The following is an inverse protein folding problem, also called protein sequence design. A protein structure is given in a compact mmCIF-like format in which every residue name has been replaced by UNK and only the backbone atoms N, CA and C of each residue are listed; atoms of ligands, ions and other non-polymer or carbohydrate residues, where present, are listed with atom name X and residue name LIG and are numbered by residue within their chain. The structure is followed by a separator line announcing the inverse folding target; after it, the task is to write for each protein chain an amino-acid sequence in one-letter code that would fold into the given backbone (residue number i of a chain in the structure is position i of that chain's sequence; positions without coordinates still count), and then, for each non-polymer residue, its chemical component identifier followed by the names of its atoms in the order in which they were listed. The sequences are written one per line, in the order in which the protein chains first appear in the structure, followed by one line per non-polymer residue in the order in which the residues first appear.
data_IF_334680980769
#
_entry.id   IF_334680980769
#
_cell.length_a   1.000
_cell.length_b   1.000
_cell.length_c   1.000
_cell.angle_alpha   90.00
_cell.angle_beta   90.00
_cell.angle_gamma   90.00
#
_symmetry.space_group_name_H-M   'P 1'
#
loop_
_entity.id
_entity.type
_entity.pdbx_description
1 polymer ?
#
# COMPACT_ATOMS: atom_id res chain seq x y z
N UNK A 1 27.52 -26.32 -16.93
CA UNK A 1 27.52 -25.65 -15.82
C UNK A 1 27.20 -24.28 -16.43
N UNK A 2 27.64 -23.58 -17.22
CA UNK A 2 27.55 -22.29 -18.22
C UNK A 2 25.71 -22.15 -18.55
N UNK A 3 25.38 -23.23 -19.69
CA UNK A 3 23.91 -23.30 -20.14
C UNK A 3 22.78 -23.21 -18.89
N UNK A 4 23.12 -24.10 -17.55
CA UNK A 4 22.45 -23.81 -16.26
C UNK A 4 22.13 -22.33 -16.01
N UNK A 5 23.27 -21.87 -15.73
CA UNK A 5 23.43 -20.43 -15.03
C UNK A 5 22.77 -19.92 -16.25
N UNK A 6 22.99 -19.44 -17.65
CA UNK A 6 22.10 -18.49 -18.10
C UNK A 6 20.77 -18.98 -18.23
N UNK A 7 20.25 -19.91 -17.80
CA UNK A 7 19.06 -20.37 -17.90
C UNK A 7 18.22 -20.29 -16.52
N UNK A 8 19.22 -19.85 -15.40
CA UNK A 8 18.67 -19.10 -14.37
C UNK A 8 18.15 -17.95 -14.28
N UNK A 9 19.47 -17.21 -15.06
CA UNK A 9 18.92 -15.57 -15.29
C UNK A 9 18.21 -15.24 -16.31
N UNK A 10 17.65 -15.95 -17.33
CA UNK A 10 17.55 -15.90 -18.24
C UNK A 10 15.62 -16.06 -17.32
N UNK A 11 15.37 -16.54 -16.69
CA UNK A 11 14.25 -16.81 -15.80
C UNK A 11 14.13 -15.88 -14.83
N UNK A 12 14.85 -15.20 -14.31
CA UNK A 12 14.71 -14.06 -13.32
C UNK A 12 14.89 -12.90 -14.24
N UNK A 13 15.06 -12.43 -15.32
CA UNK A 13 14.68 -11.58 -16.23
C UNK A 13 13.00 -11.44 -16.78
N UNK A 14 12.81 -12.70 -16.99
CA UNK A 14 11.45 -13.16 -17.39
C UNK A 14 10.36 -12.70 -16.36
N UNK A 15 10.59 -13.38 -15.16
CA UNK A 15 9.77 -12.80 -14.07
C UNK A 15 10.17 -10.93 -14.08
N UNK A 16 11.17 -10.53 -14.13
CA UNK A 16 10.97 -9.18 -13.85
C UNK A 16 10.44 -8.37 -14.67
N UNK A 17 10.62 -8.77 -16.27
CA UNK A 17 9.84 -8.41 -17.64
C UNK A 17 8.59 -8.29 -17.16
N UNK A 18 7.52 -9.08 -16.48
CA UNK A 18 6.25 -9.47 -16.30
C UNK A 18 5.93 -8.67 -15.61
N UNK A 19 6.44 -8.39 -14.09
CA UNK A 19 6.29 -7.36 -13.15
C UNK A 19 6.02 -5.90 -13.61
N UNK A 20 7.44 -5.65 -14.46
CA UNK A 20 7.40 -4.21 -15.22
C UNK A 20 6.16 -3.78 -15.94
N UNK A 21 5.85 -4.88 -17.13
CA UNK A 21 4.59 -4.85 -17.70
C UNK A 21 2.86 -4.88 -17.16
N UNK A 22 3.11 -5.64 -16.03
CA UNK A 22 2.27 -5.79 -15.21
C UNK A 22 1.79 -4.01 -14.45
N UNK A 23 3.37 -3.58 -13.86
CA UNK A 23 3.31 -2.04 -13.30
C UNK A 23 2.73 -1.11 -14.23
N UNK A 24 3.48 -1.38 -15.89
CA UNK A 24 2.87 -0.66 -17.16
C UNK A 24 1.25 -0.54 -16.85
N UNK A 25 0.80 -1.45 -17.36
CA UNK A 25 -0.57 -1.63 -17.18
C UNK A 25 -1.56 -1.03 -16.25
N UNK A 26 -1.41 -1.57 -14.81
CA UNK A 26 -1.48 -0.88 -13.65
C UNK A 26 -1.65 0.55 -13.75
N UNK A 27 -0.74 1.16 -14.24
CA UNK A 27 -0.22 2.65 -14.35
C UNK A 27 -1.41 3.30 -15.14
N UNK A 28 -1.73 2.82 -16.69
CA UNK A 28 -2.66 3.62 -17.35
C UNK A 28 -3.85 3.08 -16.98
N UNK A 29 -4.06 2.41 -16.14
CA UNK A 29 -5.79 1.95 -15.51
C UNK A 29 -6.44 3.08 -14.16
N UNK A 30 -5.04 3.66 -13.62
CA UNK A 30 -5.71 4.59 -12.96
C UNK A 30 -6.61 5.40 -13.35
N UNK A 31 -7.72 5.57 -12.46
CA UNK A 31 -8.58 6.70 -13.33
C UNK A 31 -9.02 7.04 -11.41
N UNK A 32 -10.44 7.53 -11.58
CA UNK A 32 -11.27 8.34 -10.31
C UNK A 32 -11.20 7.44 -9.08
N UNK A 33 -11.25 6.04 -9.25
CA UNK A 33 -11.74 5.28 -8.08
C UNK A 33 -10.28 5.39 -7.26
N UNK A 34 -9.46 5.84 -7.84
CA UNK A 34 -8.11 6.05 -6.78
C UNK A 34 -8.07 7.16 -6.20
N UNK A 35 -8.33 8.48 -6.53
CA UNK A 35 -8.76 9.85 -6.44
C UNK A 35 -9.26 9.80 -5.42
N UNK A 36 -10.63 9.00 -5.51
CA UNK A 36 -11.62 8.84 -4.44
C UNK A 36 -11.32 7.81 -3.33
N UNK A 37 -10.84 6.77 -3.44
CA UNK A 37 -9.78 6.28 -2.33
C UNK A 37 -8.79 7.21 -1.62
N UNK A 38 -8.10 7.95 -2.46
CA UNK A 38 -7.49 8.68 -1.64
C UNK A 38 -8.15 9.71 -0.72
N UNK A 39 -9.27 10.52 -1.33
CA UNK A 39 -10.47 10.95 0.03
C UNK A 39 -10.81 10.90 0.75
N UNK A 40 -11.59 9.28 0.80
CA UNK A 40 -12.09 8.64 1.52
C UNK A 40 -10.82 8.48 2.53
N UNK A 41 -9.92 7.60 1.99
CA UNK A 41 -8.78 7.95 3.41
C UNK A 41 -8.47 9.32 4.40
N UNK A 42 -7.82 10.07 3.17
CA UNK A 42 -7.55 11.23 3.93
C UNK A 42 -8.79 11.61 4.78
N UNK A 43 -10.26 11.56 4.39
CA UNK A 43 -11.66 12.01 5.32
C UNK A 43 -11.96 10.94 6.55
N UNK A 44 -11.09 10.04 6.49
CA UNK A 44 -11.06 8.92 7.74
C UNK A 44 -10.96 9.91 8.83
N UNK A 45 -11.84 9.68 9.59
CA UNK A 45 -11.77 10.00 11.00
C UNK A 45 -11.62 9.06 11.78
N UNK A 46 -11.42 8.13 11.69
CA UNK A 46 -11.23 6.59 12.65
C UNK A 46 -9.59 6.54 11.73
N UNK A 47 -8.95 5.17 11.98
CA UNK A 47 -8.34 4.33 11.54
C UNK A 47 -8.73 3.73 9.81
N UNK A 48 -7.36 3.80 9.25
CA UNK A 48 -7.21 2.62 7.93
C UNK A 48 -7.12 1.21 8.74
N UNK A 49 -8.17 0.62 8.44
CA UNK A 49 -8.06 -1.06 8.24
C UNK A 49 -7.50 -2.09 6.84
N UNK A 50 -6.74 -2.76 7.05
CA UNK A 50 -6.55 -2.88 5.66
C UNK A 50 -6.63 -4.57 6.77
N UNK A 51 -7.28 -5.38 5.54
CA UNK A 51 -7.27 -6.79 5.07
C UNK A 51 -7.22 -7.75 4.34
N UNK A 52 -6.76 -9.03 4.47
CA UNK A 52 -6.30 -9.91 3.48
C UNK A 52 -5.81 -10.81 3.86
N UNK A 53 -5.82 -12.36 3.36
CA UNK A 53 -6.03 -14.05 3.57
C UNK A 53 -4.20 -14.32 2.99
N UNK A 54 -3.52 -14.60 3.48
CA UNK A 54 -2.14 -15.23 2.63
C UNK A 54 -1.09 -14.32 2.29
N UNK A 55 -1.13 -14.38 0.51
CA UNK A 55 -0.07 -13.07 0.33
C UNK A 55 -0.62 -11.88 0.79
N UNK A 56 -1.53 -11.48 -0.07
CA UNK A 56 -2.44 -10.60 0.02
C UNK A 56 -2.61 -10.34 1.67
N UNK A 57 -2.35 -10.60 2.39
CA UNK A 57 -2.60 -10.44 3.54
C UNK A 57 -0.84 -9.68 4.24
N UNK A 58 -0.02 -10.64 3.69
CA UNK A 58 1.25 -10.05 3.94
C UNK A 58 1.91 -8.80 3.53
N UNK A 59 1.08 -8.10 2.15
CA UNK A 59 1.04 -6.98 1.76
C UNK A 59 0.26 -6.09 1.88
N UNK A 60 -0.95 -6.50 2.43
CA UNK A 60 -1.60 -5.38 3.32
C UNK A 60 -1.17 -4.78 4.51
N UNK A 61 -0.40 -6.15 5.66
CA UNK A 61 0.63 -5.57 6.43
C UNK A 61 1.75 -4.38 6.11
N UNK A 62 1.88 -4.89 5.05
CA UNK A 62 3.04 -4.18 4.42
C UNK A 62 2.58 -2.45 4.44
N UNK A 63 1.39 -2.35 3.66
CA UNK A 63 1.36 -1.32 3.17
C UNK A 63 0.82 -0.16 4.70
N UNK A 64 -0.21 -1.08 5.74
CA UNK A 64 -0.67 -0.57 6.40
C UNK A 64 0.26 -0.06 7.75
N UNK A 65 1.60 -0.68 7.51
CA UNK A 65 3.24 -0.35 7.92
C UNK A 65 3.54 0.75 7.16
N UNK A 66 3.32 0.95 6.53
CA UNK A 66 3.62 2.56 5.04
C UNK A 66 2.92 3.57 5.59
N UNK A 67 1.66 3.20 5.81
CA UNK A 67 1.23 4.46 6.00
C UNK A 67 0.77 4.74 7.39
N UNK A 68 1.36 3.92 8.26
CA UNK A 68 1.57 4.36 9.62
C UNK A 68 2.60 5.18 10.13
N UNK A 69 3.45 4.60 8.84
CA UNK A 69 5.15 5.72 9.37
C UNK A 69 5.05 6.95 8.58
N UNK A 70 4.04 6.89 7.63
CA UNK A 70 3.98 8.37 6.96
C UNK A 70 2.69 9.44 7.17
N UNK A 71 2.07 9.10 8.60
CA UNK A 71 1.41 9.75 9.16
C UNK A 71 0.10 9.58 8.85
N UNK A 72 -0.38 8.38 8.14
CA UNK A 72 -1.81 7.71 8.24
C UNK A 72 -2.30 6.61 9.08
N UNK A 73 -2.98 6.78 10.44
CA UNK A 73 -2.95 5.62 11.24
C UNK A 73 -3.86 4.45 10.55
N UNK A 74 -2.97 3.39 10.79
CA UNK A 74 -3.47 2.14 10.27
C UNK A 74 -2.90 1.10 10.64
N UNK A 75 -3.85 -0.20 10.60
CA UNK A 75 -3.79 -1.26 11.04
C UNK A 75 -3.69 -2.49 10.50
N UNK A 76 -3.18 -3.64 10.37
CA UNK A 76 -3.43 -4.94 9.99
C UNK A 76 -4.63 -5.88 11.24
N UNK A 77 -5.76 -6.17 10.25
CA UNK A 77 -6.83 -7.34 10.90
C UNK A 77 -6.45 -8.07 10.08
N UNK A 78 -6.02 -9.46 10.70
CA UNK A 78 -6.17 -10.73 10.18
C UNK A 78 -7.59 -11.75 9.81
N UNK A 79 -7.78 -11.71 8.63
CA UNK A 79 -9.87 -11.78 8.28
C UNK A 79 -9.90 -13.50 9.43
N UNK A 80 -9.06 -14.62 9.38
CA UNK A 80 -9.35 -15.12 9.93
C UNK A 80 -9.77 -15.09 12.32
N UNK A 81 -8.50 -14.09 12.25
CA UNK A 81 -8.89 -13.43 13.54
C UNK A 81 -10.23 -12.77 13.71
N UNK A 82 -10.41 -11.98 12.92
CA UNK A 82 -11.47 -11.27 12.96
C UNK A 82 -12.96 -12.09 12.89
N UNK A 83 -13.24 -13.25 12.83
CA UNK A 83 -14.00 -14.36 12.64
C UNK A 83 -14.00 -14.81 14.12
N UNK A 84 -13.17 -14.64 15.04
CA UNK A 84 -12.77 -15.05 16.41
C UNK A 84 -13.14 -13.76 17.37
N UNK A 85 -13.53 -12.99 17.09
CA UNK A 85 -13.55 -11.80 17.93
C UNK A 85 -13.04 -10.67 17.54
N UNK A 86 -11.92 -10.45 16.74
CA UNK A 86 -11.13 -8.92 16.49
C UNK A 86 -11.83 -8.61 15.30
N UNK A 87 -12.85 -8.50 15.14
CA UNK A 87 -14.11 -7.61 14.20
C UNK A 87 -14.29 -6.88 14.98
N UNK A 88 -14.27 -6.90 16.35
CA UNK A 88 -14.53 -5.29 17.59
C UNK A 88 -13.63 -4.75 17.11
N UNK A 89 -12.38 -4.91 16.24
CA UNK A 89 -11.28 -3.83 15.89
C UNK A 89 -12.19 -2.38 15.25
N UNK A 90 -12.63 -3.36 14.37
CA UNK A 90 -13.62 -1.86 13.64
C UNK A 90 -14.28 -0.88 14.23
N UNK A 91 -14.27 0.11 14.04
CA UNK A 91 -15.04 0.82 15.24
C UNK A 91 -15.67 2.28 13.86
N UNK A 92 -16.56 2.58 14.59
CA UNK A 92 -17.72 3.66 13.50
C UNK A 92 -16.25 5.01 13.03
N UNK A 93 -16.23 5.01 11.78
CA UNK A 93 -15.55 6.38 11.09
C UNK A 93 -14.27 5.67 11.02
N UNK A 94 -14.06 4.31 10.84
CA UNK A 94 -12.63 3.24 10.12
C UNK A 94 -13.47 3.35 8.70
N UNK A 95 -12.01 3.33 7.92
CA UNK A 95 -11.98 2.78 6.66
C UNK A 95 -11.20 1.67 6.64
N UNK A 96 -12.41 0.28 5.72
CA UNK A 96 -11.40 -0.85 5.31
C UNK A 96 -11.13 -0.94 4.39
N UNK A 97 -10.37 -1.23 4.17
CA UNK A 97 -9.37 -1.48 2.64
C UNK A 97 -8.76 -2.70 2.76
N UNK A 98 -9.60 -3.72 1.56
CA UNK A 98 -9.92 -5.29 1.44
C UNK A 98 -9.29 -5.73 0.22
N UNK A 99 -8.19 -6.25 0.94
CA UNK A 99 -7.23 -7.12 0.07
C UNK A 99 -7.44 -8.40 -0.32
N UNK A 100 -8.08 -8.88 -1.94
CA UNK A 100 -7.97 -10.30 -2.01
C UNK A 100 -7.96 -10.24 -3.91
N UNK A 101 -6.95 -10.73 -4.10
CA UNK A 101 -6.83 -10.84 -5.66
C UNK A 101 -8.12 -11.22 -6.94
N UNK A 102 -8.42 -12.16 -6.08
CA UNK A 102 -9.64 -13.09 -6.46
C UNK A 102 -11.17 -12.46 -6.30
N UNK A 103 -11.33 -11.68 -5.21
CA UNK A 103 -12.34 -10.58 -4.56
C UNK A 103 -13.31 -12.21 -4.23
N UNK A 104 -12.76 -13.74 -3.91
CA UNK A 104 -14.09 -14.15 -3.59
C UNK A 104 -13.32 -15.19 -2.27
N UNK A 105 -12.23 -14.74 -1.51
CA UNK A 105 -11.68 -15.44 -0.43
C UNK A 105 -12.57 -15.33 0.52
N UNK A 106 -13.32 -16.35 1.12
CA UNK A 106 -14.44 -16.07 2.19
C UNK A 106 -14.24 -15.40 3.34
N UNK A 107 -13.12 -15.39 4.11
CA UNK A 107 -12.92 -15.10 5.12
C UNK A 107 -12.62 -13.70 5.15
N UNK A 108 -12.08 -13.11 4.02
CA UNK A 108 -11.83 -11.47 3.73
C UNK A 108 -13.24 -10.63 3.12
N UNK A 109 -14.12 -12.12 2.77
CA UNK A 109 -15.69 -10.98 2.38
C UNK A 109 -16.57 -11.03 3.54
N UNK A 110 -15.99 -11.64 4.45
CA UNK A 110 -16.59 -12.26 5.64
C UNK A 110 -16.74 -10.60 6.60
N UNK A 111 -15.12 -10.01 6.60
CA UNK A 111 -14.98 -8.99 6.92
C UNK A 111 -15.45 -8.27 5.89
N UNK A 112 -15.23 -7.95 4.92
CA UNK A 112 -15.90 -6.84 4.19
C UNK A 112 -17.75 -6.65 4.35
N UNK A 113 -18.26 -7.65 4.45
CA UNK A 113 -19.60 -7.74 4.72
C UNK A 113 -19.63 -6.97 6.15
N UNK A 114 -18.95 -7.48 6.94
CA UNK A 114 -19.96 -6.78 7.96
C UNK A 114 -19.11 -5.41 8.35
N UNK A 115 -17.88 -4.72 7.76
CA UNK A 115 -18.18 -3.36 7.52
C UNK A 115 -18.73 -2.79 6.45
N UNK A 116 -19.19 -3.15 5.86
CA UNK A 116 -20.07 -2.87 5.15
C UNK A 116 -21.77 -2.53 5.86
N UNK A 117 -22.17 -3.40 6.29
CA UNK A 117 -23.28 -3.83 7.44
C UNK A 117 -22.96 -2.32 8.43
N UNK A 118 -21.92 -2.09 9.04
CA UNK A 118 -21.93 -1.19 10.15
C UNK A 118 -21.60 0.27 9.55
N UNK A 119 -21.80 0.14 8.24
CA UNK A 119 -21.78 1.39 7.90
C UNK A 119 -20.78 1.95 7.63
N UNK A 120 -19.13 1.44 7.30
CA UNK A 120 -18.11 1.16 7.43
C UNK A 120 -17.59 1.57 6.15
N UNK A 121 -16.94 2.51 5.23
CA UNK A 121 -16.65 3.14 4.06
C UNK A 121 -15.65 1.64 3.41
N UNK A 122 -15.59 0.80 2.45
CA UNK A 122 -15.54 -0.12 2.47
C UNK A 122 -14.32 -0.03 0.53
N UNK A 123 -13.36 0.29 0.55
CA UNK A 123 -11.94 -0.11 -0.59
C UNK A 123 -11.75 -1.13 -0.95
N UNK A 124 -12.33 -2.01 -2.10
CA UNK A 124 -11.62 -3.18 -2.17
C UNK A 124 -10.38 -3.37 -3.45
N UNK A 125 -9.55 -3.89 -2.97
CA UNK A 125 -8.27 -4.32 -3.74
C UNK A 125 -8.41 -5.19 -4.97
N UNK A 126 -8.95 -5.34 -5.32
CA UNK A 126 -9.37 -6.90 -6.76
C UNK A 126 -8.35 -6.69 -7.70
N UNK A 127 -8.36 -8.01 -8.34
CA UNK A 127 -8.25 -8.27 -10.13
C UNK A 127 -9.25 -8.69 -10.45
N UNK A 128 -10.64 -9.20 -9.86
CA UNK A 128 -11.82 -9.04 -10.47
C UNK A 128 -13.00 -8.07 -10.30
N UNK A 129 -13.85 -7.19 -10.68
CA UNK A 129 -14.32 -6.14 -10.57
C UNK A 129 -15.91 -6.98 -10.76
N UNK A 130 -16.30 -8.07 -11.08
CA UNK A 130 -17.39 -8.88 -10.61
C UNK A 130 -17.05 -9.57 -9.42
N UNK A 131 -16.32 -9.34 -8.91
CA UNK A 131 -16.39 -10.76 -7.84
C UNK A 131 -17.27 -9.98 -6.49
N UNK A 132 -17.53 -11.17 -5.63
CA UNK A 132 -18.35 -10.77 -4.30
C UNK A 132 -17.94 -9.31 -3.63
N UNK A 133 -16.41 -9.37 -3.15
CA UNK A 133 -15.79 -8.49 -2.46
C UNK A 133 -15.54 -7.16 -3.10
N UNK A 134 -15.72 -6.85 -4.60
CA UNK A 134 -15.78 -5.50 -4.68
C UNK A 134 -17.11 -5.19 -5.21
N UNK A 135 -18.69 -5.98 -5.40
CA UNK A 135 -19.71 -6.02 -5.68
C UNK A 135 -20.23 -5.05 -4.34
N UNK A 136 -19.57 -5.40 -3.38
CA UNK A 136 -19.62 -5.30 -1.65
C UNK A 136 -19.49 -3.36 -1.57
N UNK A 137 -18.02 -3.55 -2.08
CA UNK A 137 -17.43 -2.21 -1.50
C UNK A 137 -17.55 -0.78 -2.46
N UNK A 138 -17.76 0.36 -1.44
CA UNK A 138 -17.92 1.67 -1.89
C UNK A 138 -16.79 2.38 -3.20
N UNK A 139 -15.82 1.73 -3.05
CA UNK A 139 -14.51 1.99 -3.96
C UNK A 139 -14.00 0.54 -4.00
N UNK A 140 -13.90 0.47 -5.54
CA UNK A 140 -12.72 -0.71 -6.00
C UNK A 140 -11.66 -0.12 -6.87
N UNK A 141 -10.43 -0.41 -6.24
CA UNK A 141 -9.20 -0.80 -7.17
C UNK A 141 -8.78 -1.70 -8.08
N UNK A 142 -8.99 -1.69 -9.62
CA UNK A 142 -8.15 -2.90 -10.34
C UNK A 142 -6.91 -3.33 -10.30
N UNK A 143 -6.67 -3.93 -9.69
CA UNK A 143 -4.68 -4.78 -9.71
C UNK A 143 -4.80 -5.52 -9.96
N UNK A 144 -5.77 -6.17 -11.22
CA UNK A 144 -5.34 -7.25 -12.30
C UNK A 144 -4.19 -7.46 -13.12
N UNK A 145 -3.94 -8.28 -13.33
CA UNK A 145 -2.19 -8.71 -14.20
C UNK A 145 -2.65 -9.42 -15.11
N UNK A 146 -2.47 -9.57 -16.47
CA UNK A 146 -1.90 -10.06 -17.62
C UNK A 146 -1.77 -11.66 -17.13
N UNK A 147 -0.89 -12.07 -16.07
CA UNK A 147 -0.38 -13.28 -16.15
C UNK A 147 0.63 -13.30 -14.85
N UNK A 148 0.39 -14.09 -13.72
CA UNK A 148 0.99 -14.65 -12.96
C UNK A 148 2.80 -14.94 -13.56
N UNK A 149 3.20 -15.89 -12.18
CA UNK A 149 4.57 -16.39 -12.66
C UNK A 149 4.58 -17.25 -14.04
N UNK A 150 5.91 -17.55 -14.73
CA UNK A 150 6.02 -18.48 -15.99
C UNK A 150 5.87 -20.25 -15.69
N UNK A 151 5.90 -19.87 -14.73
CA UNK A 151 6.16 -21.49 -14.31
C UNK A 151 5.12 -22.37 -14.07
N UNK A 152 4.36 -21.74 -13.19
CA UNK A 152 3.21 -22.14 -12.58
C UNK A 152 2.19 -20.49 -12.80
N UNK A 153 1.41 -20.38 -13.37
CA UNK A 153 0.58 -19.19 -13.12
C UNK A 153 -0.67 -19.06 -12.29
N UNK A 154 -0.36 -19.63 -11.30
CA UNK A 154 -1.11 -19.30 -10.14
C UNK A 154 -0.38 -19.17 -8.71
N UNK A 155 1.28 -19.07 -8.98
CA UNK A 155 1.76 -18.17 -7.86
C UNK A 155 1.43 -16.68 -7.86
N UNK A 156 1.35 -16.22 -7.06
CA UNK A 156 1.01 -15.02 -6.84
C UNK A 156 2.40 -14.05 -6.72
N UNK A 157 2.89 -13.26 -8.12
CA UNK A 157 3.96 -12.68 -7.99
C UNK A 157 3.66 -11.30 -8.88
N UNK A 158 3.20 -10.91 -9.73
CA UNK A 158 2.76 -9.76 -10.70
C UNK A 158 1.72 -9.38 -9.79
N UNK A 159 0.93 -10.21 -9.61
CA UNK A 159 0.01 -9.66 -8.48
C UNK A 159 -0.22 -9.00 -7.25
N UNK A 160 0.88 -9.56 -6.75
CA UNK A 160 1.17 -8.83 -5.26
C UNK A 160 2.03 -7.58 -5.32
N UNK A 161 3.19 -7.71 -6.57
CA UNK A 161 3.96 -6.44 -6.82
C UNK A 161 2.72 -5.58 -7.62
N UNK A 162 1.64 -5.50 -7.89
CA UNK A 162 0.54 -4.44 -8.52
C UNK A 162 -0.18 -4.21 -6.85
N UNK A 163 -0.04 -5.12 -6.21
CA UNK A 163 -1.17 -4.70 -4.98
C UNK A 163 -0.28 -4.02 -3.90
N UNK A 164 0.92 -4.14 -3.68
CA UNK A 164 1.81 -3.09 -3.22
C UNK A 164 2.31 -1.67 -3.66
N UNK A 165 2.45 -1.83 -5.05
CA UNK A 165 2.54 -0.26 -5.61
C UNK A 165 0.98 0.19 -5.73
N UNK A 166 -0.13 -0.27 -5.61
CA UNK A 166 -1.27 0.52 -5.17
C UNK A 166 -1.13 0.99 -3.84
N UNK A 167 -0.39 0.34 -3.10
CA UNK A 167 -0.98 0.50 -1.53
C UNK A 167 0.42 1.51 -1.20
N UNK A 168 1.72 1.69 -1.94
CA UNK A 168 2.60 2.73 -1.96
C UNK A 168 1.70 3.96 -2.04
N UNK A 169 1.49 4.10 -4.16
CA UNK A 169 0.53 4.59 -4.18
C UNK A 169 -0.10 5.76 -3.63
N UNK A 170 -0.84 5.00 -2.73
CA UNK A 170 -1.62 5.61 -1.88
C UNK A 170 -1.45 6.33 -0.44
N UNK A 171 -0.44 5.68 -0.21
CA UNK A 171 0.78 5.90 1.08
C UNK A 171 0.92 6.93 0.98
N UNK A 172 1.72 7.13 -0.25
CA UNK A 172 2.32 8.97 -0.73
C UNK A 172 1.50 9.60 -1.63
N UNK A 173 0.42 8.97 -1.62
CA UNK A 173 -0.29 10.97 -2.06
C UNK A 173 -1.15 11.15 -0.78
N UNK A 174 -1.87 10.27 -0.29
CA UNK A 174 -1.79 10.44 1.90
C UNK A 174 -1.03 11.50 2.63
N UNK A 175 0.84 10.92 2.09
CA UNK A 175 1.16 11.89 2.92
C UNK A 175 1.65 13.44 2.02
N UNK A 176 1.45 13.32 0.88
CA UNK A 176 1.16 14.61 -0.03
C UNK A 176 0.36 15.51 0.17
N UNK A 177 -1.05 14.84 0.41
CA UNK A 177 -2.62 15.48 1.18
C UNK A 177 -2.45 16.10 2.32
N UNK A 178 -1.54 15.20 3.32
CA UNK A 178 -1.52 16.00 4.64
C UNK A 178 -0.40 16.74 5.15
N UNK A 179 0.08 17.16 4.00
CA UNK A 179 1.34 17.82 4.16
C UNK A 179 2.44 17.18 5.37
N UNK A 180 2.79 15.89 5.26
CA UNK A 180 3.63 15.26 6.16
C UNK A 180 5.06 15.36 5.20
N UNK A 181 5.78 15.60 6.29
CA UNK A 181 7.41 16.17 5.77
C UNK A 181 8.18 15.51 6.43
N UNK A 182 9.82 15.67 6.47
CA UNK A 182 11.09 14.95 6.62
C UNK A 182 10.69 15.09 7.99
N UNK A 183 10.48 16.30 9.09
CA UNK A 183 10.60 16.49 10.19
C UNK A 183 9.60 15.87 10.83
N UNK A 184 8.23 15.83 10.08
CA UNK A 184 7.10 14.24 10.83
C UNK A 184 7.62 12.70 10.82
N UNK A 185 8.56 12.99 9.61
CA UNK A 185 8.97 11.44 9.20
C UNK A 185 10.14 11.16 10.49
N UNK A 186 11.07 12.16 10.63
CA UNK A 186 11.80 11.75 11.97
C UNK A 186 11.48 11.56 12.97
N UNK A 187 9.87 12.52 13.74
CA UNK A 187 10.13 12.38 14.83
C UNK A 187 8.86 10.84 15.19
N UNK A 188 8.42 10.06 13.83
CA UNK A 188 7.77 8.64 14.14
C UNK A 188 9.25 7.67 13.86
N UNK A 189 10.73 8.33 13.47
CA UNK A 189 11.52 7.15 13.68
C UNK A 189 12.92 7.24 14.52
N UNK A 190 12.22 7.66 15.69
CA UNK A 190 13.18 8.21 16.58
C UNK A 190 14.69 7.17 16.90
N UNK A 191 15.36 7.47 16.84
CA UNK A 191 16.51 7.11 17.03
C UNK A 191 17.58 6.41 15.73
N UNK A 192 16.55 6.69 14.23
CA UNK A 192 17.14 5.73 13.06
C UNK A 192 18.33 6.53 12.06
N UNK A 193 18.81 5.72 11.05
CA UNK A 193 19.70 6.30 10.59
C UNK A 193 19.17 7.84 9.70
N UNK A 194 17.48 7.61 9.99
CA UNK A 194 16.96 8.32 8.72
C UNK A 194 16.76 9.79 9.47
N UNK A 195 16.40 9.44 10.79
CA UNK A 195 16.98 11.16 11.73
C UNK A 195 18.21 11.68 11.67
N UNK A 196 19.60 11.11 12.00
CA UNK A 196 20.84 11.22 11.66
C UNK A 196 21.04 12.01 10.62
N UNK A 197 20.19 11.60 9.04
CA UNK A 197 20.77 11.62 8.25
C UNK A 197 20.07 13.25 7.73
N UNK A 198 18.72 13.34 8.39
CA UNK A 198 17.97 15.11 8.51
C UNK A 198 18.90 15.57 9.45
N UNK A 199 19.14 15.48 9.95
CA UNK A 199 19.78 16.74 11.25
C UNK A 199 21.44 17.01 10.83
N UNK A 200 21.87 15.95 9.84
CA UNK A 200 23.42 16.41 9.09
C UNK A 200 22.71 17.57 7.67
N UNK A 201 21.67 17.64 7.42
CA UNK A 201 21.54 17.86 5.78
C UNK A 201 21.32 19.42 6.19
N UNK A 202 20.23 19.63 7.54
CA UNK A 202 19.91 21.02 7.89
C UNK A 202 21.12 21.63 8.72
N UNK A 203 22.49 20.66 9.18
CA UNK A 203 23.93 21.57 9.37
C UNK A 203 24.39 21.64 8.05
N UNK A 204 24.53 21.49 7.33
CA UNK A 204 25.68 21.93 6.29
C UNK A 204 24.27 22.81 5.29
N UNK A 205 22.99 23.35 5.71
CA UNK A 205 22.32 24.73 5.08
C UNK A 205 22.83 25.46 6.01
N UNK A 206 23.46 25.81 7.15
CA UNK A 206 23.26 27.05 8.19
C UNK A 206 24.79 27.13 7.89
N UNK A 207 25.88 26.40 7.41
CA UNK A 207 27.10 26.85 7.54
C UNK A 207 27.33 27.22 5.90
N UNK A 208 26.56 27.41 5.10
CA UNK A 208 26.88 28.07 3.78
C UNK A 208 26.11 30.04 3.69
N UNK A 209 25.82 30.11 5.31
CA UNK A 209 24.92 32.03 4.66
C UNK A 209 25.77 33.01 5.62
N UNK A 210 27.10 32.00 6.41
CA UNK A 210 27.67 33.11 7.44
C UNK A 210 28.68 33.44 6.69
N UNK A 211 29.66 33.32 5.37
CA UNK A 211 30.39 34.23 5.03
C UNK A 211 30.28 34.83 3.64
N UNK A 212 29.67 36.18 3.90
CA UNK A 212 29.59 36.89 2.69
C UNK A 212 28.83 37.93 3.56
N UNK A 213 30.35 38.95 4.14
CA UNK A 213 29.74 40.43 5.13
C UNK A 213 31.38 40.93 5.46
N UNK A 214 31.64 41.83 4.67
CA UNK A 214 33.04 42.55 5.29
C UNK A 214 34.40 42.48 4.68
N UNK A 215 34.68 43.11 3.44
CA UNK A 215 35.68 43.71 3.52
C UNK A 215 35.18 44.86 2.41
N UNK A 216 35.61 45.86 3.16
CA UNK A 216 35.66 47.30 2.80
C UNK A 216 36.46 48.52 3.40
N UNK A 217 37.58 48.26 3.51
CA UNK A 217 38.67 49.24 3.03
C UNK A 217 39.80 49.14 2.92
#
# INVERSE_FOLDING_TARGET
MIQHEERILSIAHETLEREIAALRLLQRRLDDSFSSAVEALHACSGRVILTGMGKSGLVARKIAATMTSTGTPALFLHPAEAMHGDMGIIQRGDVVVVLSYSGRTDETLVVAEYAHRNGNLVVAMTGCKESPIASIADIHLDVSVESEDCIIEIVPTSSTTAQIAVGDALATALMHKRGFNAEAFAHLHPGGYIERRLMLDDGETTRGETTRGETTK
#
